data_IF_832463917647
#
_entry.id   IF_832463917647
#
_cell.length_a   1.000
_cell.length_b   1.000
_cell.length_c   1.000
_cell.angle_alpha   90.00
_cell.angle_beta   90.00
_cell.angle_gamma   90.00
#
_symmetry.space_group_name_H-M   'P 1'
#
loop_
_entity.id
_entity.type
_entity.pdbx_description
1 polymer ?
#
# COMPACT_ATOMS: atom_id res chain seq x y z
N UNK A 1 -32.28 8.92 88.49
CA UNK A 1 -30.48 9.07 87.98
C UNK A 1 -30.67 8.32 86.48
N UNK A 2 -31.05 9.31 85.00
CA UNK A 2 -30.60 8.48 83.90
C UNK A 2 -29.49 8.66 83.44
N UNK A 3 -29.12 7.43 82.75
CA UNK A 3 -27.85 7.52 81.82
C UNK A 3 -29.01 7.62 80.43
N UNK A 4 -28.69 8.28 79.35
CA UNK A 4 -29.18 7.97 78.13
C UNK A 4 -28.11 7.63 77.37
N UNK A 5 -27.99 6.47 76.47
CA UNK A 5 -26.86 6.04 75.62
C UNK A 5 -26.78 6.38 74.57
N UNK A 6 -26.13 7.39 73.84
CA UNK A 6 -26.45 8.07 73.05
C UNK A 6 -25.26 6.58 71.69
N UNK A 7 -25.97 6.22 70.96
CA UNK A 7 -25.49 5.33 69.85
C UNK A 7 -25.35 6.31 68.51
N UNK A 8 -24.34 6.98 68.10
CA UNK A 8 -23.49 7.44 66.84
C UNK A 8 -23.34 6.02 65.87
N UNK A 9 -24.46 6.22 65.10
CA UNK A 9 -24.39 5.34 63.63
C UNK A 9 -23.18 5.90 62.17
N UNK A 10 -22.07 5.35 62.70
CA UNK A 10 -20.90 5.67 61.79
C UNK A 10 -21.52 5.14 60.20
N UNK A 11 -21.79 5.84 59.26
CA UNK A 11 -22.27 5.12 57.99
C UNK A 11 -20.93 5.22 56.95
N UNK A 12 -20.28 4.56 56.34
CA UNK A 12 -19.27 4.07 55.90
C UNK A 12 -19.94 3.95 55.04
N UNK A 13 -19.50 5.13 53.46
CA UNK A 13 -19.66 5.19 52.25
C UNK A 13 -18.77 4.49 51.84
N UNK A 14 -18.83 3.04 51.09
CA UNK A 14 -17.44 2.63 50.23
C UNK A 14 -17.56 3.24 48.86
N UNK A 15 -17.24 4.11 48.30
CA UNK A 15 -17.04 4.33 47.16
C UNK A 15 -16.27 3.44 46.63
N UNK A 16 -17.30 2.93 45.70
CA UNK A 16 -16.55 1.47 44.95
C UNK A 16 -16.02 2.52 43.28
N UNK A 17 -14.58 2.59 43.27
CA UNK A 17 -13.82 3.24 42.37
C UNK A 17 -14.10 2.26 40.86
N UNK A 18 -15.10 2.19 40.07
CA UNK A 18 -14.49 1.00 39.30
C UNK A 18 -13.75 1.26 38.05
N UNK A 19 -12.63 0.96 38.43
CA UNK A 19 -11.29 1.07 37.18
C UNK A 19 -11.63 0.45 35.80
N UNK A 20 -12.27 1.76 35.05
CA UNK A 20 -12.53 1.45 33.59
C UNK A 20 -11.21 1.17 33.06
N UNK A 21 -11.25 -0.91 32.79
CA UNK A 21 -9.84 -1.06 31.95
C UNK A 21 -9.87 -0.56 30.79
N UNK A 22 -9.31 0.31 29.85
CA UNK A 22 -9.50 0.41 28.92
C UNK A 22 -8.88 -1.08 28.37
N UNK A 23 -10.04 -1.53 27.35
CA UNK A 23 -8.93 -2.46 26.32
C UNK A 23 -8.46 -1.91 25.29
N UNK A 24 -6.70 -2.08 25.84
CA UNK A 24 -6.40 -1.67 24.45
C UNK A 24 -6.71 -2.27 23.43
N UNK A 25 -7.22 -1.67 22.13
CA UNK A 25 -6.88 -2.60 21.23
C UNK A 25 -5.65 -3.06 20.62
N UNK A 26 -5.66 -4.41 19.85
CA UNK A 26 -4.73 -4.98 19.72
C UNK A 26 -3.68 -4.18 18.15
N UNK A 27 -2.62 -4.25 18.11
CA UNK A 27 -1.85 -3.25 16.95
C UNK A 27 -2.51 -3.35 15.65
N UNK A 28 -3.08 -2.56 14.58
CA UNK A 28 -2.98 -3.09 13.41
C UNK A 28 -2.19 -3.54 13.08
N UNK A 29 -2.56 -4.81 12.34
CA UNK A 29 -1.20 -5.37 11.44
C UNK A 29 -1.46 -4.45 9.73
N UNK A 30 -0.15 -3.99 9.83
CA UNK A 30 -0.34 -3.42 8.51
C UNK A 30 0.72 -3.97 7.30
N UNK A 31 0.26 -4.53 6.12
CA UNK A 31 1.56 -5.60 4.87
C UNK A 31 1.31 -4.71 4.40
N UNK A 32 2.27 -4.57 3.86
CA UNK A 32 2.99 -4.32 2.23
C UNK A 32 4.26 -5.16 1.22
N UNK A 33 4.56 -5.11 -0.24
CA UNK A 33 5.12 -6.03 -0.55
C UNK A 33 6.63 -5.09 -0.91
N UNK A 34 7.64 -5.68 -1.47
CA UNK A 34 8.82 -4.98 -2.16
C UNK A 34 8.52 -4.15 -3.24
N UNK A 35 8.31 -3.33 -3.39
CA UNK A 35 7.60 -1.99 -4.33
C UNK A 35 8.23 -0.84 -3.67
N UNK A 36 9.89 -0.75 -4.81
CA UNK A 36 10.73 0.44 -4.49
C UNK A 36 10.09 1.51 -5.62
N UNK A 37 9.86 2.78 -5.36
CA UNK A 37 10.62 3.57 -4.22
C UNK A 37 9.87 3.65 -3.21
N UNK A 38 8.56 3.18 -3.11
CA UNK A 38 7.44 3.40 -2.14
C UNK A 38 7.73 2.79 -0.76
N UNK A 39 7.96 1.58 -1.47
CA UNK A 39 8.04 0.60 0.15
C UNK A 39 9.01 -0.83 -0.41
N UNK A 40 9.59 -0.83 0.48
CA UNK A 40 10.99 -1.41 0.40
C UNK A 40 11.88 -2.07 1.86
N UNK A 41 12.50 -2.98 1.69
CA UNK A 41 13.45 -3.55 2.77
C UNK A 41 15.04 -2.42 2.82
N UNK A 42 14.93 -1.57 3.56
CA UNK A 42 15.43 -1.14 3.89
C UNK A 42 16.76 -1.54 5.02
N UNK A 43 17.98 -0.42 5.66
CA UNK A 43 19.16 -1.40 6.57
C UNK A 43 18.58 -1.53 7.84
N UNK A 44 18.97 -2.63 8.70
CA UNK A 44 19.02 -3.25 9.40
C UNK A 44 17.39 -3.81 9.62
N UNK A 45 16.68 -3.84 8.41
CA UNK A 45 15.64 -5.05 8.50
C UNK A 45 14.04 -4.18 8.42
N UNK A 46 14.34 -2.37 8.34
CA UNK A 46 13.94 -1.57 8.67
C UNK A 46 12.81 -1.73 7.11
N UNK A 47 11.28 -1.38 7.24
CA UNK A 47 10.60 -1.42 5.56
C UNK A 47 10.78 0.51 5.97
N UNK A 48 11.25 0.22 4.48
CA UNK A 48 11.32 2.35 4.08
C UNK A 48 10.68 2.79 2.60
N UNK A 49 11.11 3.99 2.69
CA UNK A 49 10.21 4.12 1.21
C UNK A 49 8.82 4.87 1.25
N UNK A 50 8.60 5.71 -0.08
CA UNK A 50 8.01 7.36 -0.01
C UNK A 50 6.40 6.81 0.98
N UNK A 51 6.12 5.64 0.18
CA UNK A 51 4.53 5.52 1.04
C UNK A 51 4.64 4.66 2.38
N UNK A 52 5.93 4.33 2.85
CA UNK A 52 5.76 4.03 4.17
C UNK A 52 6.16 5.09 4.82
N UNK A 53 6.91 6.48 4.80
CA UNK A 53 6.49 7.77 5.22
C UNK A 53 5.58 8.38 5.25
N UNK A 54 4.63 7.87 4.27
CA UNK A 54 3.33 8.64 4.71
C UNK A 54 2.20 7.94 5.10
N UNK A 55 2.91 6.98 5.13
CA UNK A 55 1.94 5.72 6.44
C UNK A 55 2.43 5.81 7.97
N UNK A 56 3.55 5.87 8.05
CA UNK A 56 3.92 5.96 9.54
C UNK A 56 3.51 7.39 10.06
N UNK A 57 3.79 8.29 9.28
CA UNK A 57 2.77 10.08 9.30
C UNK A 57 1.67 10.22 9.96
N UNK A 58 1.28 9.32 8.98
CA UNK A 58 -0.33 9.25 9.25
C UNK A 58 -1.00 8.47 10.23
N UNK A 59 -0.42 7.37 10.73
CA UNK A 59 -0.58 6.48 12.32
C UNK A 59 -0.33 7.36 12.74
N UNK A 60 1.35 8.30 13.15
CA UNK A 60 1.49 8.61 14.30
C UNK A 60 0.20 9.87 14.61
N UNK A 61 -0.11 10.75 13.68
CA UNK A 61 -1.01 11.79 14.09
C UNK A 61 -2.28 11.20 14.44
N UNK A 62 -2.41 9.94 13.92
CA UNK A 62 -4.03 9.53 14.39
C UNK A 62 -3.77 8.41 15.53
N UNK A 63 -2.52 8.48 15.80
CA UNK A 63 -2.25 8.18 17.04
C UNK A 63 -2.58 6.10 17.36
N UNK A 64 -2.26 5.63 15.98
CA UNK A 64 -2.84 4.62 16.14
C UNK A 64 -1.21 3.12 16.50
N UNK A 65 -1.68 2.46 16.90
CA UNK A 65 -0.47 1.51 17.21
C UNK A 65 -0.42 0.40 16.01
N UNK A 66 0.70 -0.09 15.26
CA UNK A 66 0.83 -0.58 14.34
C UNK A 66 1.85 -1.52 14.49
N UNK A 67 1.91 -2.54 13.53
CA UNK A 67 2.44 -3.44 13.27
C UNK A 67 3.59 -3.81 11.92
N UNK A 68 4.17 -3.34 10.99
CA UNK A 68 4.53 -3.37 9.58
C UNK A 68 5.40 -4.52 9.41
N UNK A 69 4.69 -4.88 8.14
CA UNK A 69 5.29 -6.67 7.67
C UNK A 69 5.46 -6.34 6.33
N UNK A 70 6.27 -6.81 6.02
CA UNK A 70 6.88 -7.11 3.99
C UNK A 70 6.67 -8.39 4.05
N UNK A 71 5.68 -8.65 2.37
CA UNK A 71 5.61 -10.27 2.37
C UNK A 71 5.43 -10.60 0.72
N UNK A 72 5.32 -11.16 0.67
CA UNK A 72 4.85 -11.36 -1.18
C UNK A 72 3.33 -10.32 -1.15
N UNK A 73 2.86 -9.74 -2.29
CA UNK A 73 1.61 -9.02 -2.64
C UNK A 73 0.45 -10.01 -2.69
N UNK A 74 0.64 -11.19 -2.84
CA UNK A 74 -0.84 -12.35 -3.26
C UNK A 74 -0.91 -12.73 -1.57
N UNK A 75 -0.13 -12.82 -1.31
CA UNK A 75 -0.47 -13.26 0.51
C UNK A 75 -0.95 -12.25 0.98
N UNK A 76 -0.09 -11.00 1.13
CA UNK A 76 -0.42 -9.67 1.53
C UNK A 76 -2.15 -9.27 1.76
N UNK A 77 -2.14 -9.50 0.18
CA UNK A 77 -3.73 -9.24 -0.56
C UNK A 77 -5.03 -10.05 0.17
N UNK A 78 -4.65 -11.58 0.45
CA UNK A 78 -5.41 -12.80 0.92
C UNK A 78 -5.68 -12.01 1.63
N UNK A 79 -4.48 -12.47 2.77
CA UNK A 79 -4.38 -11.99 4.06
C UNK A 79 -5.56 -10.41 4.55
N UNK A 80 -5.38 -9.58 3.86
CA UNK A 80 -6.39 -8.26 4.08
C UNK A 80 -7.86 -8.03 3.95
N UNK A 81 -7.98 -9.26 2.76
CA UNK A 81 -9.31 -9.77 2.56
C UNK A 81 -10.00 -10.72 3.66
N UNK A 82 -9.18 -11.55 4.33
CA UNK A 82 -9.96 -12.69 5.09
C UNK A 82 -9.41 -12.50 6.40
N UNK A 83 -8.85 -11.41 6.91
CA UNK A 83 -8.27 -11.20 8.44
C UNK A 83 -8.53 -9.90 8.69
N UNK A 84 -9.17 -9.87 10.22
CA UNK A 84 -10.17 -8.15 10.62
C UNK A 84 -8.59 -7.67 11.37
N UNK A 85 -8.73 -6.62 11.57
CA UNK A 85 -7.43 -5.66 12.17
C UNK A 85 -6.27 -5.64 10.96
N UNK A 86 -6.67 -5.52 9.67
CA UNK A 86 -5.35 -5.78 8.62
C UNK A 86 -5.67 -4.62 8.52
N UNK A 87 -4.40 -4.03 7.07
CA UNK A 87 -4.61 -3.40 6.36
C UNK A 87 -3.14 -3.40 5.21
N UNK A 88 -3.67 -2.84 4.29
CA UNK A 88 -2.37 -3.29 3.19
C UNK A 88 -2.21 -1.84 2.23
N UNK A 89 -0.93 -1.22 2.69
CA UNK A 89 -0.83 -0.25 1.33
C UNK A 89 0.16 -0.33 0.06
N UNK A 90 0.26 0.67 -0.46
CA UNK A 90 0.53 0.68 -2.19
C UNK A 90 -0.58 0.00 -2.76
N UNK A 91 -1.44 0.13 -2.37
CA UNK A 91 -2.52 -0.68 -3.21
C UNK A 91 -3.17 0.21 -3.97
N UNK A 92 -3.14 0.04 -5.39
CA UNK A 92 -3.93 0.22 -6.38
C UNK A 92 -5.73 0.10 -6.72
N UNK A 93 -6.03 1.35 -6.58
CA UNK A 93 -7.77 1.51 -5.53
C UNK A 93 -8.34 1.44 -7.35
N UNK A 94 -9.11 0.31 -7.91
CA UNK A 94 -9.15 0.04 -9.11
C UNK A 94 -11.23 -0.87 -8.82
N UNK A 95 -11.55 -0.23 -9.55
CA UNK A 95 -13.31 -0.45 -9.75
C UNK A 95 -13.41 -2.34 -9.43
N UNK A 96 -12.50 -3.09 -9.45
CA UNK A 96 -12.93 -4.34 -9.52
C UNK A 96 -12.46 -4.63 -7.93
N UNK A 97 -12.14 -4.07 -7.07
CA UNK A 97 -11.62 -3.72 -5.87
C UNK A 97 -12.17 -2.81 -4.93
N UNK A 98 -12.76 -1.97 -5.63
CA UNK A 98 -13.53 -1.23 -4.69
C UNK A 98 -14.44 -1.51 -3.27
N UNK A 99 -14.65 -2.64 -3.95
CA UNK A 99 -16.15 -2.86 -2.87
C UNK A 99 -15.53 -3.96 -1.81
N UNK A 100 -14.22 -4.26 -2.57
CA UNK A 100 -13.47 -5.53 -1.64
C UNK A 100 -13.33 -4.75 0.36
N UNK A 101 -12.63 -3.55 0.03
CA UNK A 101 -11.71 -3.08 0.97
C UNK A 101 -12.55 -1.51 1.41
N UNK A 102 -12.15 -0.91 2.52
CA UNK A 102 -12.73 0.26 3.08
C UNK A 102 -11.15 1.02 2.78
N UNK A 103 -11.44 2.18 2.28
CA UNK A 103 -10.21 3.40 1.51
C UNK A 103 -9.73 3.71 2.38
N UNK A 104 -8.04 4.04 2.71
CA UNK A 104 -7.68 5.56 3.13
C UNK A 104 -6.67 6.23 1.87
N UNK A 105 -6.88 6.95 1.36
CA UNK A 105 -6.28 7.75 0.32
C UNK A 105 -6.81 8.32 -0.40
N UNK A 106 -5.89 9.26 -1.73
CA UNK A 106 -5.18 8.27 -2.14
C UNK A 106 -3.10 9.22 -1.88
N UNK A 107 -2.72 8.29 -1.31
CA UNK A 107 -1.40 7.77 -1.26
C UNK A 107 -0.27 8.86 -1.70
N UNK A 108 -0.09 8.04 -3.11
CA UNK A 108 1.31 8.67 -4.02
C UNK A 108 -0.32 7.97 -5.82
N UNK A 109 0.69 8.97 -6.24
CA UNK A 109 0.88 8.62 -8.05
C UNK A 109 1.32 7.30 -8.23
N UNK A 110 1.02 6.39 -8.91
CA UNK A 110 2.08 5.42 -9.81
C UNK A 110 1.39 5.29 -11.09
N UNK A 111 1.57 5.59 -12.16
CA UNK A 111 0.95 5.71 -13.63
C UNK A 111 1.59 4.08 -13.99
N UNK A 112 1.14 3.54 -14.66
CA UNK A 112 1.14 2.12 -15.26
C UNK A 112 1.83 2.31 -16.79
N UNK A 113 2.82 2.13 -16.68
CA UNK A 113 3.75 2.20 -18.18
C UNK A 113 4.28 0.85 -18.97
N UNK A 114 3.85 0.86 -20.47
CA UNK A 114 5.02 -0.30 -21.08
C UNK A 114 6.31 0.06 -20.91
N UNK A 115 7.04 -0.41 -20.39
CA UNK A 115 8.54 -0.13 -20.87
C UNK A 115 9.19 -1.48 -21.95
N UNK A 116 9.98 -0.70 -22.42
CA UNK A 116 10.65 -1.27 -23.69
C UNK A 116 12.38 -1.48 -23.38
N UNK A 117 13.39 -2.49 -23.64
CA UNK A 117 14.21 -2.65 -23.01
C UNK A 117 15.32 -0.99 -24.13
N UNK A 118 16.19 -0.82 -23.93
CA UNK A 118 16.90 0.27 -23.97
C UNK A 118 17.34 0.25 -25.37
N UNK A 119 17.80 -0.69 -26.26
CA UNK A 119 18.11 -1.06 -27.30
C UNK A 119 16.65 -1.38 -28.08
N UNK A 120 15.70 -1.86 -28.05
CA UNK A 120 14.73 -1.81 -28.93
C UNK A 120 13.77 -0.40 -29.22
N UNK A 121 13.26 -1.28 -30.95
CA UNK A 121 12.63 -0.02 -31.79
C UNK A 121 11.57 -0.26 -31.83
N UNK A 122 10.53 -0.22 -30.51
CA UNK A 122 9.37 -0.38 -30.27
C UNK A 122 8.36 1.16 -30.07
N UNK A 123 7.86 1.22 -30.76
CA UNK A 123 6.36 2.24 -30.76
C UNK A 123 5.39 1.66 -30.29
N UNK A 124 4.47 2.59 -29.34
CA UNK A 124 2.93 1.88 -28.58
C UNK A 124 2.07 3.66 -29.04
N UNK A 125 1.39 3.54 -29.76
CA UNK A 125 0.37 4.74 -29.75
C UNK A 125 -0.59 4.20 -28.89
N UNK A 126 -1.18 3.51 -28.47
CA UNK A 126 -2.28 2.76 -28.09
C UNK A 126 -2.51 1.55 -27.16
N UNK A 127 -3.95 1.28 -26.66
CA UNK A 127 -3.32 -0.10 -25.96
C UNK A 127 -2.86 -1.07 -26.48
N UNK A 128 -4.35 -0.90 -27.88
CA UNK A 128 -4.35 -1.48 -28.86
C UNK A 128 -3.01 -2.20 -29.67
N UNK A 129 -2.15 -0.98 -30.12
CA UNK A 129 -1.23 -1.72 -30.54
C UNK A 129 0.45 -2.21 -29.73
N UNK A 130 0.03 -2.18 -28.69
CA UNK A 130 0.43 -3.01 -27.27
C UNK A 130 0.02 -4.34 -27.62
N UNK A 131 -0.88 -4.50 -28.15
CA UNK A 131 -1.79 -6.56 -28.33
C UNK A 131 -0.82 -7.39 -28.67
N UNK A 132 0.13 -6.69 -29.84
CA UNK A 132 0.62 -7.98 -30.74
C UNK A 132 2.35 -8.26 -30.20
N UNK A 133 2.48 -7.57 -29.24
CA UNK A 133 4.03 -7.70 -28.53
C UNK A 133 3.77 -8.52 -27.13
N UNK A 134 4.72 -9.65 -26.68
CA UNK A 134 4.75 -10.29 -25.60
C UNK A 134 4.68 -9.28 -24.51
N UNK A 135 4.06 -9.04 -23.18
CA UNK A 135 3.94 -8.38 -22.37
C UNK A 135 4.54 -9.28 -20.76
N UNK A 136 5.04 -8.63 -20.12
CA UNK A 136 5.52 -9.29 -18.95
C UNK A 136 4.85 -8.69 -17.49
N UNK A 137 3.78 -9.14 -16.94
CA UNK A 137 3.85 -8.46 -15.56
C UNK A 137 4.08 -9.75 -14.38
N UNK A 138 3.40 -9.27 -13.33
CA UNK A 138 3.46 -10.49 -12.11
C UNK A 138 1.57 -10.58 -11.74
N UNK A 139 1.82 -11.94 -10.83
CA UNK A 139 0.65 -12.38 -10.22
C UNK A 139 -0.40 -11.39 -9.76
N UNK A 140 -1.27 -11.60 -9.63
CA UNK A 140 -1.99 -10.42 -8.45
C UNK A 140 -2.45 -9.06 -8.92
N UNK A 141 -1.16 -8.82 -9.79
CA UNK A 141 -0.55 -7.13 -9.83
C UNK A 141 -2.13 -6.51 -10.80
N UNK A 142 -2.44 -5.36 -10.39
CA UNK A 142 -3.70 -4.82 -10.88
C UNK A 142 -3.42 -4.33 -12.30
N UNK A 143 -2.13 -3.76 -13.20
CA UNK A 143 -1.69 -3.66 -14.39
C UNK A 143 -2.07 -4.91 -15.18
N UNK A 144 -1.68 -5.95 -14.23
CA UNK A 144 -1.33 -7.37 -15.27
C UNK A 144 -3.03 -7.85 -15.62
N UNK A 145 -3.82 -7.49 -14.32
CA UNK A 145 -5.15 -8.26 -14.18
C UNK A 145 -6.00 -7.42 -15.33
N UNK A 146 -5.80 -5.85 -15.49
CA UNK A 146 -6.26 -4.99 -16.19
C UNK A 146 -5.44 -5.43 -17.41
N UNK A 147 -4.88 -5.28 -18.06
CA UNK A 147 -4.32 -5.88 -19.55
C UNK A 147 -5.43 -7.60 -20.00
N UNK A 148 -5.30 -8.15 -18.93
CA UNK A 148 -5.46 -9.53 -18.91
C UNK A 148 -7.01 -9.27 -19.10
N UNK A 149 -7.95 -8.42 -18.62
CA UNK A 149 -9.39 -8.29 -19.03
C UNK A 149 -9.20 -6.96 -20.57
N UNK A 150 -8.59 -6.22 -20.75
CA UNK A 150 -8.50 -6.12 -22.45
C UNK A 150 -8.10 -6.95 -23.13
N UNK A 151 -7.76 -8.23 -23.20
CA UNK A 151 -7.30 -8.97 -24.15
C UNK A 151 -5.96 -9.67 -24.66
N UNK A 152 -5.01 -9.27 -23.45
CA UNK A 152 -3.62 -9.07 -23.74
C UNK A 152 -3.49 -11.02 -23.87
N UNK A 153 -3.58 -11.80 -24.89
CA UNK A 153 -2.79 -12.61 -25.03
C UNK A 153 -1.62 -13.32 -24.82
N UNK A 154 -0.70 -12.33 -24.91
CA UNK A 154 0.70 -12.74 -24.89
C UNK A 154 1.63 -11.89 -23.50
N UNK A 155 0.21 -12.24 -22.31
CA UNK A 155 0.85 -11.60 -21.21
C UNK A 155 1.27 -12.76 -20.37
N UNK A 156 2.73 -12.72 -20.47
CA UNK A 156 3.48 -13.90 -18.99
C UNK A 156 3.84 -12.84 -17.52
N UNK A 157 3.22 -13.67 -17.01
CA UNK A 157 3.27 -13.45 -15.61
C UNK A 157 4.12 -14.09 -14.44
N UNK A 158 4.96 -13.19 -13.96
CA UNK A 158 6.08 -14.14 -13.07
C UNK A 158 5.63 -13.86 -11.49
N UNK A 159 6.80 -14.20 -10.66
CA UNK A 159 6.28 -14.24 -9.46
C UNK A 159 6.26 -12.77 -8.75
N UNK A 160 7.32 -11.93 -9.45
CA UNK A 160 7.46 -10.39 -9.40
C UNK A 160 8.24 -9.50 -10.44
N UNK A 161 8.24 -8.06 -9.79
CA UNK A 161 8.87 -7.50 -11.31
C UNK A 161 10.44 -7.76 -11.15
N UNK A 162 11.16 -8.29 -10.18
CA UNK A 162 12.26 -8.67 -10.71
C UNK A 162 12.86 -9.43 -11.45
N UNK A 163 11.91 -10.46 -11.57
CA UNK A 163 11.93 -11.55 -12.77
C UNK A 163 11.60 -10.64 -14.26
N UNK A 164 10.57 -9.61 -14.30
CA UNK A 164 10.37 -8.90 -15.32
C UNK A 164 11.76 -7.85 -16.20
N UNK A 165 12.25 -7.55 -15.25
CA UNK A 165 13.52 -6.89 -15.47
C UNK A 165 14.55 -7.45 -16.36
N UNK A 166 14.68 -8.91 -15.63
CA UNK A 166 15.57 -10.17 -16.73
C UNK A 166 15.22 -10.21 -17.31
N UNK A 167 13.95 -10.70 -17.49
CA UNK A 167 13.45 -11.24 -18.91
C UNK A 167 13.33 -10.22 -19.78
N UNK A 168 13.01 -8.74 -19.73
CA UNK A 168 13.36 -7.47 -20.62
C UNK A 168 14.83 -7.54 -21.30
N UNK A 169 16.07 -7.50 -20.49
CA UNK A 169 16.92 -7.24 -20.77
C UNK A 169 17.25 -8.62 -21.89
N UNK A 170 16.93 -9.86 -21.16
CA UNK A 170 17.30 -11.00 -22.01
C UNK A 170 16.56 -11.21 -23.44
N UNK A 171 15.51 -10.06 -23.99
CA UNK A 171 14.50 -10.32 -25.21
C UNK A 171 13.72 -11.04 -25.12
N UNK A 172 12.94 -11.62 -23.74
CA UNK A 172 12.02 -13.02 -23.74
C UNK A 172 11.22 -12.12 -23.50
N UNK A 173 10.46 -10.96 -23.20
CA UNK A 173 9.71 -10.05 -23.50
C UNK A 173 9.81 -9.11 -24.16
N UNK A 174 8.84 -8.43 -25.20
CA UNK A 174 9.35 -7.17 -25.30
C UNK A 174 8.92 -6.25 -24.89
N UNK A 175 7.38 -5.98 -24.31
CA UNK A 175 7.14 -5.35 -23.17
C UNK A 175 7.53 -5.56 -21.41
N UNK A 176 7.60 -4.57 -20.75
CA UNK A 176 6.98 -4.86 -19.52
C UNK A 176 5.87 -4.11 -18.91
N UNK A 177 5.03 -4.56 -18.02
CA UNK A 177 3.76 -3.17 -17.94
C UNK A 177 4.15 -3.12 -16.42
N UNK A 178 4.40 -1.95 -15.33
CA UNK A 178 4.66 -2.16 -14.49
C UNK A 178 4.24 -0.33 -14.09
N UNK A 179 4.62 0.20 -12.90
CA UNK A 179 4.71 1.25 -12.41
C UNK A 179 5.92 2.33 -13.07
N UNK A 180 5.56 3.74 -13.22
CA UNK A 180 6.70 4.34 -13.77
C UNK A 180 8.02 4.57 -13.09
N UNK A 181 7.78 4.30 -11.53
CA UNK A 181 9.29 4.22 -10.80
C UNK A 181 9.86 2.84 -10.56
N UNK A 182 9.04 1.68 -10.92
CA UNK A 182 9.65 0.34 -10.18
C UNK A 182 11.01 -0.06 -11.42
N UNK A 183 10.40 0.17 -12.88
CA UNK A 183 11.48 0.21 -13.70
C UNK A 183 12.63 0.51 -13.95
N UNK A 184 12.44 2.14 -13.79
CA UNK A 184 14.44 2.15 -13.46
C UNK A 184 14.79 1.66 -12.38
N UNK A 185 14.11 2.10 -11.47
CA UNK A 185 14.93 1.54 -9.88
C UNK A 185 15.13 -0.29 -10.15
N UNK A 186 14.62 -0.92 -10.22
CA UNK A 186 14.85 -2.11 -10.24
C UNK A 186 15.79 -2.77 -11.65
N UNK A 187 16.22 -2.04 -12.33
CA UNK A 187 17.34 -1.98 -13.91
C UNK A 187 18.41 -1.38 -13.04
N UNK A 188 18.53 -0.56 -12.28
CA UNK A 188 19.42 0.00 -11.25
C UNK A 188 20.36 -0.61 -10.29
N UNK A 189 19.77 -1.84 -9.66
CA UNK A 189 19.78 -2.35 -8.42
C UNK A 189 19.98 -3.77 -9.72
N UNK A 190 19.75 -3.97 -10.38
CA UNK A 190 19.71 -5.43 -11.27
C UNK A 190 21.43 -5.17 -12.44
N UNK A 191 21.53 -3.76 -12.15
CA UNK A 191 22.86 -3.52 -13.12
C UNK A 191 22.57 -3.66 -14.56
N UNK A 192 21.47 -3.20 -15.00
CA UNK A 192 21.36 -3.78 -16.35
C UNK A 192 21.10 -2.34 -17.34
N UNK A 193 20.66 -2.66 -18.34
CA UNK A 193 20.55 -0.88 -19.01
C UNK A 193 18.67 -0.36 -18.38
N UNK A 194 19.13 0.64 -18.06
CA UNK A 194 17.24 1.62 -18.17
C UNK A 194 16.53 1.18 -19.45
N UNK A 195 15.59 0.67 -19.02
CA UNK A 195 14.14 0.54 -19.61
C UNK A 195 13.76 1.80 -20.18
N UNK A 196 13.24 1.87 -21.32
CA UNK A 196 12.52 3.12 -22.07
C UNK A 196 11.37 3.19 -21.99
N UNK A 197 10.58 4.19 -21.06
CA UNK A 197 8.82 3.99 -21.25
C UNK A 197 8.73 4.13 -22.36
N UNK A 198 7.70 3.66 -22.92
CA UNK A 198 6.60 3.91 -23.85
C UNK A 198 5.85 4.28 -24.48
N UNK A 199 5.10 3.60 -23.42
CA UNK A 199 3.38 4.51 -23.31
C UNK A 199 2.75 4.55 -21.91
N UNK A 200 2.65 5.65 -21.59
CA UNK A 200 1.51 5.68 -20.06
C UNK A 200 0.21 4.86 -20.41
N UNK A 201 -0.10 3.49 -19.71
CA UNK A 201 -1.40 3.30 -20.53
C UNK A 201 -2.21 3.25 -19.41
N UNK A 202 -2.52 3.72 -18.21
CA UNK A 202 -3.14 4.03 -17.75
C UNK A 202 -2.87 5.15 -16.35
N UNK A 203 -3.43 6.09 -15.80
CA UNK A 203 -2.81 6.79 -14.69
C UNK A 203 -3.49 6.37 -13.42
N UNK A 204 -2.92 5.90 -12.58
CA UNK A 204 -3.85 5.27 -11.31
C UNK A 204 -2.62 5.85 -10.50
N UNK A 205 -3.46 5.79 -8.91
CA UNK A 205 -3.26 5.55 -7.40
C UNK A 205 -3.32 5.37 -6.44
N UNK A 206 -1.98 4.80 -5.74
CA UNK A 206 -1.66 3.69 -5.05
C UNK A 206 -2.47 4.51 -3.24
N UNK A 207 -3.00 3.70 -2.48
CA UNK A 207 -3.80 3.65 -1.70
C UNK A 207 -3.67 2.93 -0.18
N UNK A 208 -4.14 2.95 0.57
CA UNK A 208 -3.97 2.12 1.90
C UNK A 208 -5.61 1.27 1.98
N UNK A 209 -5.65 0.09 2.06
CA UNK A 209 -6.42 -0.59 1.59
C UNK A 209 -6.67 -1.43 3.29
N UNK A 210 -7.84 -1.35 3.72
CA UNK A 210 -8.07 -2.01 5.16
C UNK A 210 -9.52 -3.27 4.65
N UNK A 211 -8.93 -3.79 5.66
CA UNK A 211 -10.28 -5.08 5.92
C UNK A 211 -11.39 -4.21 6.51
N UNK A 212 -12.52 -5.06 5.47
CA UNK A 212 -13.83 -4.13 5.42
C UNK A 212 -14.62 -3.98 6.71
N UNK A 213 -14.08 -4.97 7.80
CA UNK A 213 -14.64 -4.89 8.81
C UNK A 213 -13.56 -3.95 10.10
N UNK A 214 -13.26 -3.15 9.31
CA UNK A 214 -12.81 -2.22 9.86
C UNK A 214 -13.74 -1.11 10.59
N UNK A 215 -13.70 -0.20 11.90
CA UNK A 215 -14.38 0.75 12.18
C UNK A 215 -14.62 1.73 10.85
N UNK A 216 -15.97 2.50 10.41
CA UNK A 216 -15.94 3.40 9.87
C UNK A 216 -15.10 4.98 10.19
N UNK A 217 -14.94 4.86 11.40
CA UNK A 217 -14.60 6.07 12.07
C UNK A 217 -13.31 5.93 12.33
N UNK A 218 -12.32 4.78 12.22
CA UNK A 218 -11.05 4.86 11.81
C UNK A 218 -11.01 5.38 10.39
N UNK A 219 -11.50 4.80 9.44
CA UNK A 219 -11.27 5.02 7.99
C UNK A 219 -11.51 6.70 7.98
N UNK A 220 -12.54 7.37 8.47
CA UNK A 220 -12.95 8.39 8.42
C UNK A 220 -12.09 10.14 9.21
N UNK A 221 -11.66 9.50 10.08
CA UNK A 221 -10.03 10.32 10.80
C UNK A 221 -8.76 10.03 10.16
N UNK A 222 -8.33 8.38 9.60
CA UNK A 222 -7.38 8.66 8.67
C UNK A 222 -7.20 9.57 7.33
N UNK A 223 -8.72 9.60 6.62
CA UNK A 223 -8.65 10.16 5.64
C UNK A 223 -8.76 11.53 5.67
N UNK A 224 -9.18 12.35 6.50
CA UNK A 224 -8.98 13.67 7.34
C UNK A 224 -7.77 13.89 7.83
N UNK A 225 -6.98 13.21 8.64
CA UNK A 225 -5.84 13.60 9.02
C UNK A 225 -5.00 13.53 7.73
N UNK A 226 -5.31 12.50 6.42
CA UNK A 226 -3.98 12.47 4.94
C UNK A 226 -4.73 13.81 4.31
N UNK A 227 -5.51 14.62 4.10
CA UNK A 227 -6.17 15.63 4.11
C UNK A 227 -5.28 16.72 4.59
N UNK A 228 -5.25 16.96 5.89
CA UNK A 228 -4.54 17.74 6.69
C UNK A 228 -3.32 17.61 6.13
N UNK A 229 -2.49 16.38 5.94
CA UNK A 229 -1.28 16.38 5.69
C UNK A 229 -0.96 16.97 4.18
N UNK A 230 -1.90 16.53 3.65
CA UNK A 230 -1.54 17.30 1.86
C UNK A 230 -1.56 18.68 2.14
N UNK A 231 -2.43 19.43 3.02
CA UNK A 231 -3.00 20.83 3.26
C UNK A 231 -1.63 21.11 3.33
N UNK A 232 -0.79 20.99 4.53
CA UNK A 232 0.42 21.31 5.33
C UNK A 232 1.67 20.88 4.82
N UNK A 233 1.34 20.99 3.10
CA UNK A 233 2.99 20.78 2.80
C UNK A 233 3.51 19.39 3.55
N UNK A 234 3.23 18.23 4.46
CA UNK A 234 3.72 17.37 5.09
C UNK A 234 3.86 16.02 3.50
N UNK A 235 3.52 16.01 2.69
CA UNK A 235 3.27 14.97 1.55
C UNK A 235 4.06 15.39 0.83
N UNK A 236 4.48 16.64 0.30
CA UNK A 236 5.43 17.46 -0.81
C UNK A 236 6.70 17.14 -0.12
N UNK A 237 6.54 17.38 1.17
CA UNK A 237 8.10 17.50 1.74
C UNK A 237 8.85 15.92 2.12
N UNK A 238 7.37 15.10 1.72
CA UNK A 238 7.86 13.34 1.52
C UNK A 238 8.52 13.57 0.56
N UNK A 239 7.89 13.47 -0.60
CA UNK A 239 7.89 13.39 -1.95
C UNK A 239 9.14 13.69 -2.64
N UNK A 240 9.84 15.05 -1.84
CA UNK A 240 10.86 15.75 -2.27
C UNK A 240 12.01 15.07 -1.81
N UNK A 241 11.79 13.79 -1.44
CA UNK A 241 13.30 13.27 -1.00
C UNK A 241 13.36 12.01 -1.80
N UNK A 242 12.23 11.87 -2.80
CA UNK A 242 12.51 10.28 -3.61
C UNK A 242 12.79 10.69 -5.06
N UNK A 243 12.66 12.14 -5.46
CA UNK A 243 12.74 12.89 -6.73
C UNK A 243 14.16 12.94 -7.15
#
# INVERSE_FOLDING_TARGET
>A
MNYQLLWKSAIFSVSSMMAISAVQAAPLNVMTEDYPPFNMQGEGGKIVGLSTEVVEELFKRAGVEYKLTLMPWKRAYEDTLGTPNTALYSTTRTPEREALFKWVGPLVNNNWVFFSSSTANITVKSLEDAKQYSVGGYNGDAAAEYLKAQGFAKLQLAANDTANVKKLEAGRIDLWATGQYLAPYLASKEKVASPKPIFVFKETQMSLAFNKDTPDELITKLNEILAAMKADGTIDKINAKYQ
#
